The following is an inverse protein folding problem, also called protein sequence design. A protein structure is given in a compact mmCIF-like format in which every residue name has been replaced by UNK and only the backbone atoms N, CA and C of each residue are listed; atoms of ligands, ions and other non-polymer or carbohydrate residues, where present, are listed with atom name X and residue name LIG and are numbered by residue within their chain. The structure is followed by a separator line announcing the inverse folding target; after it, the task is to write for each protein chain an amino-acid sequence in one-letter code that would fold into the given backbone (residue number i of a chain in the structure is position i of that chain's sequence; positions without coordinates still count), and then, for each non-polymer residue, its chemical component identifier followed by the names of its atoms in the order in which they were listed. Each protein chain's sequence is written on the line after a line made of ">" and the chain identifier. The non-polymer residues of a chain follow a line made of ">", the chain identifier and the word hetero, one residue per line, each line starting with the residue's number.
data_IF_226941276146
#
_entry.id   IF_226941276146
#
_cell.length_a   1.000
_cell.length_b   1.000
_cell.length_c   1.000
_cell.angle_alpha   90.00
_cell.angle_beta   90.00
_cell.angle_gamma   90.00
#
_symmetry.space_group_name_H-M   'P 1'
#
loop_
_entity.id
_entity.type
_entity.pdbx_description
1 polymer ?
#
# COMPACT_ATOMS: atom_id res chain seq x y z
N UNK A 1 14.61 0.90 11.12
CA UNK A 1 13.69 0.03 11.48
C UNK A 1 14.61 -0.37 12.79
N UNK A 2 14.40 -1.02 13.89
CA UNK A 2 15.09 -1.28 15.08
C UNK A 2 14.87 -3.27 15.46
N UNK A 3 14.12 -3.68 14.58
CA UNK A 3 13.69 -4.83 14.48
C UNK A 3 13.16 -5.66 15.83
N UNK A 4 12.04 -4.58 16.36
CA UNK A 4 11.42 -4.64 17.64
C UNK A 4 9.88 -5.23 17.42
N UNK A 5 9.70 -6.23 17.66
CA UNK A 5 8.71 -6.43 17.88
C UNK A 5 7.50 -5.40 18.18
N UNK A 6 6.62 -4.68 17.41
CA UNK A 6 5.50 -3.68 17.42
C UNK A 6 3.92 -4.44 17.98
N UNK A 7 4.20 -5.39 17.16
CA UNK A 7 2.44 -6.08 17.64
C UNK A 7 2.99 -7.69 17.54
N UNK A 8 2.58 -8.45 18.82
CA UNK A 8 2.71 -9.70 19.15
C UNK A 8 2.20 -10.84 18.37
N UNK A 9 2.45 -12.17 18.34
CA UNK A 9 1.94 -13.26 16.83
C UNK A 9 0.67 -13.74 17.70
N UNK A 10 0.24 -13.27 18.84
CA UNK A 10 -0.96 -13.82 19.99
C UNK A 10 -1.87 -12.99 19.35
N UNK A 11 -1.44 -11.36 18.90
CA UNK A 11 -2.58 -10.14 18.76
C UNK A 11 -3.95 -11.34 17.78
N UNK A 12 -5.12 -10.65 18.44
CA UNK A 12 -6.26 -11.02 17.77
C UNK A 12 -6.47 -10.36 16.84
N UNK A 13 -5.82 -9.84 16.26
CA UNK A 13 -6.26 -8.45 14.79
C UNK A 13 -5.19 -9.22 13.84
N UNK A 14 -3.97 -10.12 13.93
CA UNK A 14 -2.96 -10.29 13.27
C UNK A 14 -3.30 -11.73 12.92
N UNK A 15 -3.54 -12.27 11.96
CA UNK A 15 -3.78 -13.53 11.22
C UNK A 15 -2.72 -13.87 10.94
N UNK A 16 -1.57 -12.98 9.62
CA UNK A 16 -0.38 -13.85 9.24
C UNK A 16 0.29 -12.71 8.52
N UNK A 17 1.27 -12.83 8.98
CA UNK A 17 2.76 -11.58 8.20
C UNK A 17 2.78 -12.15 6.98
N UNK A 18 2.99 -11.08 5.91
CA UNK A 18 3.20 -11.31 4.72
C UNK A 18 4.96 -11.45 4.65
N UNK A 19 5.55 -12.49 4.13
CA UNK A 19 6.73 -12.24 3.68
C UNK A 19 7.35 -11.07 3.03
N UNK A 20 7.64 -9.62 3.22
CA UNK A 20 8.24 -8.86 2.80
C UNK A 20 8.90 -7.60 3.39
N UNK A 21 10.11 -7.62 3.03
CA UNK A 21 10.58 -6.15 4.33
C UNK A 21 10.33 -5.48 4.23
N UNK A 22 10.51 -4.45 5.22
CA UNK A 22 9.89 -3.49 5.34
C UNK A 22 11.02 -2.25 5.64
N UNK A 23 12.13 -2.49 5.44
CA UNK A 23 13.54 -1.85 4.93
C UNK A 23 14.02 -1.39 6.31
N UNK A 24 15.31 -0.71 6.43
CA UNK A 24 15.97 0.02 7.72
C UNK A 24 15.48 1.14 8.26
N UNK A 25 14.87 1.72 7.33
CA UNK A 25 14.47 3.57 7.81
C UNK A 25 12.94 3.54 8.31
N UNK A 26 12.42 4.20 8.83
CA UNK A 26 10.85 4.09 8.90
C UNK A 26 10.16 4.52 7.80
N UNK A 27 10.62 4.13 6.80
CA UNK A 27 9.51 4.02 5.64
C UNK A 27 8.77 3.01 5.34
N UNK A 28 7.65 2.82 3.96
CA UNK A 28 6.74 1.91 3.84
C UNK A 28 5.59 1.83 5.27
N UNK A 29 4.75 2.93 5.24
CA UNK A 29 3.81 3.19 5.93
C UNK A 29 2.39 2.64 5.19
N UNK A 30 1.25 2.67 5.40
CA UNK A 30 0.16 2.46 5.13
C UNK A 30 -0.42 2.69 4.03
N UNK A 31 -0.11 3.61 3.24
CA UNK A 31 0.08 4.01 1.95
C UNK A 31 1.06 3.66 1.12
N UNK A 32 1.81 3.56 1.56
CA UNK A 32 3.08 3.17 0.88
C UNK A 32 3.14 1.58 0.67
N UNK A 33 2.08 0.84 1.56
CA UNK A 33 2.31 -1.01 0.98
C UNK A 33 1.04 -0.95 -0.21
N UNK A 34 0.31 0.25 -0.83
CA UNK A 34 -0.78 0.22 -1.69
C UNK A 34 0.68 -0.05 -2.71
N UNK A 35 1.61 1.33 -3.07
CA UNK A 35 2.15 1.14 -3.85
C UNK A 35 3.34 0.26 -3.94
N UNK A 36 3.88 -0.19 -2.87
CA UNK A 36 4.93 -1.60 -2.63
C UNK A 36 3.71 -2.98 -3.19
N UNK A 37 2.51 -3.16 -2.89
CA UNK A 37 2.22 -4.43 -3.38
C UNK A 37 2.03 -3.93 -5.16
N UNK A 38 1.40 -2.91 -5.31
CA UNK A 38 1.23 -2.50 -6.58
C UNK A 38 2.24 -2.71 -7.69
N UNK A 39 4.17 -2.16 -6.96
CA UNK A 39 5.28 -2.52 -7.77
C UNK A 39 5.94 -3.74 -7.80
N UNK A 40 5.49 -4.47 -6.67
CA UNK A 40 5.68 -6.25 -6.75
C UNK A 40 5.11 -6.72 -7.91
N UNK A 41 3.68 -6.82 -8.37
CA UNK A 41 3.00 -6.76 -9.11
C UNK A 41 3.18 -6.04 -10.94
N UNK A 42 3.50 -5.11 -10.71
CA UNK A 42 3.80 -4.87 -11.90
C UNK A 42 5.40 -5.52 -12.00
N UNK A 43 6.16 -4.91 -11.64
CA UNK A 43 8.20 -5.81 -11.56
C UNK A 43 7.87 -7.24 -12.02
N UNK A 44 6.75 -8.36 -11.58
CA UNK A 44 6.16 -9.61 -11.49
C UNK A 44 6.14 -9.85 -12.97
N UNK A 45 4.92 -8.81 -13.47
CA UNK A 45 4.66 -8.77 -14.53
C UNK A 45 4.92 -7.91 -15.39
N UNK A 46 6.23 -7.66 -15.45
CA UNK A 46 7.17 -6.84 -16.34
C UNK A 46 6.36 -5.33 -16.86
N UNK A 47 5.42 -5.13 -16.24
CA UNK A 47 4.96 -3.62 -16.70
C UNK A 47 5.78 -1.98 -15.97
N UNK A 48 5.58 -1.24 -16.85
CA UNK A 48 6.24 -0.58 -15.99
C UNK A 48 5.70 0.56 -14.86
N UNK A 49 6.64 0.63 -14.34
CA UNK A 49 6.37 1.13 -13.19
C UNK A 49 6.28 2.81 -12.55
N UNK A 50 5.78 2.96 -12.17
CA UNK A 50 5.99 5.13 -12.39
C UNK A 50 4.57 5.51 -11.12
N UNK A 51 5.37 6.46 -10.71
CA UNK A 51 4.31 7.01 -9.27
C UNK A 51 4.37 8.65 -9.34
N UNK A 52 3.63 9.06 -7.86
CA UNK A 52 4.03 10.83 -8.20
C UNK A 52 4.60 11.29 -6.89
N UNK A 53 5.54 12.34 -6.31
CA UNK A 53 5.18 12.60 -5.67
C UNK A 53 4.40 13.61 -5.04
N UNK A 54 3.95 14.10 -3.88
CA UNK A 54 3.30 14.71 -3.41
C UNK A 54 3.21 16.14 -3.70
N UNK A 55 4.07 16.63 -4.42
CA UNK A 55 3.94 17.52 -5.36
C UNK A 55 4.02 17.36 -7.02
N UNK A 56 3.37 16.26 -6.86
CA UNK A 56 3.11 16.25 -8.84
C UNK A 56 4.45 15.72 -9.52
N UNK A 57 5.19 15.61 -8.63
CA UNK A 57 6.66 14.96 -10.03
C UNK A 57 6.50 14.17 -10.17
N UNK A 58 6.59 13.14 -11.65
CA UNK A 58 6.49 12.17 -12.19
C UNK A 58 7.70 11.13 -11.62
N UNK A 59 7.55 9.83 -11.42
CA UNK A 59 8.64 9.29 -10.36
C UNK A 59 8.79 7.85 -11.47
N UNK A 60 9.05 7.83 -12.53
CA UNK A 60 9.24 6.55 -13.74
C UNK A 60 10.52 5.77 -13.30
N UNK A 61 10.00 4.61 -12.74
CA UNK A 61 11.16 3.88 -12.19
C UNK A 61 12.65 3.42 -13.69
N UNK A 62 12.06 3.54 -14.90
CA UNK A 62 13.05 3.79 -16.04
C UNK A 62 14.18 4.65 -15.83
N UNK A 63 13.79 6.09 -14.80
CA UNK A 63 14.62 7.14 -14.74
C UNK A 63 15.53 6.73 -13.79
N UNK A 64 14.96 6.40 -12.63
CA UNK A 64 16.08 5.60 -12.03
C UNK A 64 17.21 4.69 -12.51
N UNK A 65 16.53 3.90 -13.14
CA UNK A 65 17.87 2.88 -14.39
C UNK A 65 18.61 3.53 -15.28
N UNK A 66 18.29 4.56 -15.54
CA UNK A 66 18.76 5.38 -16.44
C UNK A 66 19.98 6.14 -15.65
N UNK A 67 19.89 6.15 -14.25
CA UNK A 67 20.98 7.09 -13.24
C UNK A 67 20.15 8.02 -12.92
N UNK A 68 19.23 8.36 -12.89
CA UNK A 68 18.43 9.70 -12.54
C UNK A 68 18.50 8.89 -10.93
N UNK A 69 19.20 10.27 -9.98
CA UNK A 69 17.99 10.23 -8.60
C UNK A 69 17.41 11.29 -8.12
N UNK A 70 16.49 11.03 -6.88
CA UNK A 70 15.80 12.45 -6.54
C UNK A 70 16.32 12.84 -5.78
N UNK A 71 16.46 14.54 -6.13
CA UNK A 71 17.31 15.30 -4.79
C UNK A 71 15.97 16.25 -4.56
N UNK A 72 16.17 16.43 -2.98
CA UNK A 72 15.48 17.77 -2.61
C UNK A 72 15.67 18.84 -3.10
N UNK A 73 14.31 19.92 -3.65
CA UNK A 73 14.48 21.15 -3.83
C UNK A 73 13.33 21.79 -3.19
N UNK A 74 13.97 22.68 -2.35
CA UNK A 74 12.81 23.20 -1.10
C UNK A 74 12.04 22.09 -0.36
N UNK A 75 10.94 22.35 -0.68
CA UNK A 75 9.60 21.66 -0.37
C UNK A 75 8.99 20.39 -1.25
N UNK A 76 10.08 20.66 -2.46
CA UNK A 76 9.76 19.53 -3.79
C UNK A 76 10.24 18.54 -3.87
N UNK A 77 10.56 17.70 -4.84
CA UNK A 77 11.87 16.60 -5.26
C UNK A 77 12.22 17.29 -6.31
N UNK A 78 13.38 16.94 -7.17
CA UNK A 78 13.57 16.61 -8.74
C UNK A 78 14.71 15.89 -9.23
N UNK A 79 14.57 15.75 -10.13
CA UNK A 79 15.55 14.50 -10.65
C UNK A 79 16.99 15.06 -10.99
N UNK A 80 17.67 14.52 -10.76
CA UNK A 80 19.41 14.72 -11.30
C UNK A 80 19.71 13.49 -11.60
N UNK A 81 21.21 13.61 -12.55
CA UNK A 81 21.67 12.33 -13.00
C UNK A 81 22.80 12.25 -11.78
N UNK A 82 23.03 11.54 -11.15
CA UNK A 82 23.88 11.13 -10.39
C UNK A 82 24.12 9.90 -10.06
N UNK A 83 23.82 8.84 -10.67
CA UNK A 83 24.67 7.32 -10.70
C UNK A 83 24.59 7.06 -12.12
N UNK A 84 25.05 5.96 -12.52
CA UNK A 84 25.79 5.07 -13.41
C UNK A 84 24.11 4.05 -14.05
N UNK A 85 23.45 4.61 -15.21
CA UNK A 85 22.77 3.09 -15.35
C UNK A 85 22.89 1.80 -14.94
N UNK A 86 21.38 1.14 -14.69
CA UNK A 86 21.28 -0.21 -13.47
C UNK A 86 20.60 -0.84 -14.79
N UNK A 87 20.94 -1.77 -14.56
CA UNK A 87 20.09 -2.91 -15.29
C UNK A 87 18.87 -3.48 -14.19
N UNK A 88 17.58 -3.57 -14.56
CA UNK A 88 15.98 -3.85 -14.06
C UNK A 88 16.63 -5.07 -12.90
N UNK A 89 16.30 -5.01 -11.66
CA UNK A 89 16.24 -6.08 -10.51
C UNK A 89 15.21 -5.51 -9.50
N UNK A 90 15.05 -6.57 -8.79
CA UNK A 90 14.27 -6.36 -7.52
C UNK A 90 15.48 -5.51 -6.26
N UNK A 91 16.64 -5.68 -6.12
CA UNK A 91 17.18 -4.63 -5.40
C UNK A 91 17.41 -3.13 -5.98
N UNK A 92 17.39 -3.19 -7.36
CA UNK A 92 16.78 -1.53 -7.76
C UNK A 92 15.54 -1.29 -7.35
N UNK A 93 14.72 -2.20 -7.59
CA UNK A 93 12.85 -1.47 -7.45
C UNK A 93 12.79 -1.29 -5.95
N UNK A 94 13.82 -1.90 -4.99
CA UNK A 94 13.64 -1.48 -3.82
C UNK A 94 13.70 -0.47 -3.07
N UNK A 95 15.37 0.00 -3.84
CA UNK A 95 16.51 1.29 -3.39
C UNK A 95 14.93 2.54 -4.39
N UNK A 96 14.63 2.32 -5.57
CA UNK A 96 14.01 3.47 -6.22
C UNK A 96 12.50 3.96 -4.83
N UNK A 97 11.85 2.55 -4.72
CA UNK A 97 10.43 2.48 -3.79
C UNK A 97 10.69 3.23 -2.99
N UNK A 98 12.06 3.20 -1.84
CA UNK A 98 12.79 3.86 -0.80
C UNK A 98 12.47 5.35 -0.97
N UNK A 99 12.94 5.62 -2.07
CA UNK A 99 12.93 7.30 -2.20
C UNK A 99 11.41 7.64 -2.82
N UNK A 100 10.59 6.98 -3.44
CA UNK A 100 9.07 7.12 -3.61
C UNK A 100 8.23 7.27 -2.34
N UNK A 101 8.76 6.70 -1.21
CA UNK A 101 8.09 6.82 -0.16
C UNK A 101 8.49 8.17 0.85
N UNK A 102 9.88 8.43 0.40
CA UNK A 102 10.13 9.84 1.05
C UNK A 102 9.11 10.98 0.16
N UNK A 103 8.90 10.54 -0.78
CA UNK A 103 8.16 12.19 -1.63
C UNK A 103 6.96 11.52 -1.92
N UNK A 104 6.27 10.91 -1.81
CA UNK A 104 4.82 10.57 -1.83
C UNK A 104 4.13 10.33 -0.40
N UNK A 105 3.00 10.35 -0.58
CA UNK A 105 1.94 10.43 0.63
C UNK A 105 0.44 10.00 0.62
N UNK A 106 0.01 9.92 1.48
CA UNK A 106 -1.95 9.41 1.01
C UNK A 106 -2.63 10.43 -0.02
N UNK A 107 -2.11 12.17 -0.17
CA UNK A 107 -2.69 12.71 -1.33
C UNK A 107 -2.40 12.08 -2.33
N UNK A 108 -1.12 12.22 -2.50
CA UNK A 108 -0.22 11.65 -3.83
C UNK A 108 -0.85 10.33 -4.69
N UNK A 109 -1.22 9.49 -3.73
CA UNK A 109 -1.62 8.34 -3.70
C UNK A 109 -2.81 8.44 -4.49
N UNK A 110 -4.10 9.66 -3.53
CA UNK A 110 -5.32 9.63 -3.90
C UNK A 110 -5.45 10.26 -5.15
N UNK A 111 -3.98 11.53 -5.80
CA UNK A 111 -4.19 11.58 -7.20
C UNK A 111 -3.99 10.84 -8.76
N UNK A 112 -3.25 9.60 -7.76
CA UNK A 112 -2.57 8.67 -9.07
C UNK A 112 -3.62 7.74 -8.91
N UNK A 113 -4.71 7.31 -8.31
CA UNK A 113 -5.62 6.37 -8.19
C UNK A 113 -7.17 6.57 -8.53
N UNK A 114 -7.82 5.06 -9.42
CA UNK A 114 -9.36 6.02 -9.49
C UNK A 114 -10.32 5.63 -8.00
N UNK A 115 -11.15 6.13 -8.23
CA UNK A 115 -12.87 5.47 -7.29
C UNK A 115 -13.28 4.64 -8.00
N UNK A 116 -13.85 3.79 -7.03
CA UNK A 116 -14.25 2.10 -7.58
C UNK A 116 -15.65 2.42 -6.97
N UNK A 117 -16.28 2.08 -7.86
CA UNK A 117 -17.96 2.07 -7.53
C UNK A 117 -17.88 0.85 -6.29
N UNK A 118 -18.87 0.43 -4.73
CA UNK A 118 -18.72 -0.49 -4.88
C UNK A 118 -19.33 -2.25 -5.24
N UNK A 119 -20.54 -1.82 -5.99
CA UNK A 119 -20.59 -2.90 -7.25
C UNK A 119 -19.50 -3.53 -7.58
N UNK A 120 -18.30 -2.76 -7.87
CA UNK A 120 -17.27 -3.25 -8.64
C UNK A 120 -16.25 -3.96 -7.91
N UNK A 121 -16.37 -4.00 -6.77
CA UNK A 121 -14.93 -4.09 -5.55
C UNK A 121 -14.24 -5.44 -6.46
N UNK A 122 -12.90 -5.42 -6.35
CA UNK A 122 -11.84 -6.74 -6.54
C UNK A 122 -11.05 -6.66 -5.98
N UNK A 123 -10.46 -7.92 -6.07
CA UNK A 123 -8.90 -8.05 -4.87
C UNK A 123 -7.83 -6.82 -5.48
N UNK A 124 -7.13 -6.45 -4.73
CA UNK A 124 -5.89 -5.62 -5.05
C UNK A 124 -6.61 -3.88 -4.78
N UNK A 125 -7.87 -3.69 -4.99
CA UNK A 125 -9.14 -2.21 -4.25
C UNK A 125 -8.08 -2.50 -2.94
N UNK A 126 -8.41 -1.49 -2.43
CA UNK A 126 -7.69 -0.46 -0.97
C UNK A 126 -8.57 0.74 -0.62
N UNK A 127 -8.97 0.73 0.54
CA UNK A 127 -9.63 1.78 1.11
C UNK A 127 -8.69 2.69 2.07
N UNK A 128 -9.26 3.64 1.71
CA UNK A 128 -8.22 4.99 2.58
C UNK A 128 -9.10 5.92 2.95
N UNK A 129 -8.09 6.20 4.33
CA UNK A 129 -8.45 7.13 4.99
C UNK A 129 -7.65 8.85 4.84
N UNK A 130 -7.90 9.62 3.75
CA UNK A 130 -6.84 10.77 3.95
C UNK A 130 -6.39 11.75 5.07
N UNK A 131 -7.25 11.71 5.78
CA UNK A 131 -7.13 12.61 6.87
C UNK A 131 -5.99 12.33 7.90
N UNK A 132 -5.51 12.58 8.39
CA UNK A 132 -4.10 11.93 9.01
C UNK A 132 -4.66 11.87 10.43
N UNK A 133 -4.46 10.99 11.35
CA UNK A 133 -3.75 9.73 11.08
C UNK A 133 -4.14 9.01 9.55
N UNK A 134 -3.51 8.86 8.24
CA UNK A 134 -4.02 8.43 7.00
C UNK A 134 -3.97 6.98 7.27
N UNK A 135 -4.92 6.03 7.52
CA UNK A 135 -4.72 4.38 7.10
C UNK A 135 -5.38 3.74 5.82
N UNK A 136 -5.06 2.66 5.39
CA UNK A 136 -5.61 1.78 4.55
C UNK A 136 -5.42 0.64 4.96
N UNK A 137 -6.41 0.06 4.10
CA UNK A 137 -6.93 -1.62 4.01
C UNK A 137 -6.91 -1.63 2.92
N UNK A 138 -6.54 -2.85 2.61
CA UNK A 138 -6.00 -3.41 0.67
C UNK A 138 -6.80 -4.59 1.20
N UNK A 139 -7.69 -4.85 -0.06
CA UNK A 139 -8.62 -6.40 -0.56
C UNK A 139 -7.31 -7.26 -1.09
N UNK A 140 -6.86 -8.30 -0.09
CA UNK A 140 -6.37 -8.98 -0.53
C UNK A 140 -7.34 -10.25 -1.27
N UNK A 141 -7.97 -10.55 -1.23
CA UNK A 141 -8.93 -11.49 -1.77
C UNK A 141 -10.61 -11.04 -1.32
N UNK A 142 -11.16 -11.45 -1.99
CA UNK A 142 -12.66 -11.60 -2.39
C UNK A 142 -13.63 -12.75 -2.67
N UNK A 143 -14.39 -13.49 -1.88
CA UNK A 143 -14.90 -14.84 -2.24
C UNK A 143 -16.20 -14.24 -1.72
N UNK A 144 -17.42 -15.65 -1.53
CA UNK A 144 -18.50 -16.28 -1.61
C UNK A 144 -18.12 -17.06 -0.35
N UNK A 145 -19.20 -16.73 1.14
CA UNK A 145 -19.76 -17.61 1.39
C UNK A 145 -20.08 -18.53 1.26
N UNK A 146 -20.34 -20.37 2.42
CA UNK A 146 -21.77 -20.81 2.12
C UNK A 146 -23.01 -20.79 2.00
N UNK A 147 -23.65 -19.03 2.48
CA UNK A 147 -24.54 -18.71 2.44
C UNK A 147 -24.91 -17.26 1.29
N UNK A 148 -23.80 -17.42 0.35
CA UNK A 148 -23.86 -16.77 -0.39
C UNK A 148 -23.34 -14.61 -0.51
N UNK A 149 -23.15 -14.60 0.71
CA UNK A 149 -22.51 -13.35 1.43
C UNK A 149 -20.94 -13.31 0.95
N UNK A 150 -20.87 -12.00 0.33
CA UNK A 150 -19.28 -11.88 0.13
C UNK A 150 -18.82 -11.79 1.37
N UNK A 151 -17.48 -12.13 1.30
CA UNK A 151 -16.24 -11.84 2.69
C UNK A 151 -15.10 -11.79 1.71
N UNK A 152 -14.04 -10.58 2.43
CA UNK A 152 -13.01 -10.45 2.10
C UNK A 152 -11.87 -10.57 2.78
N UNK A 153 -10.14 -10.82 2.46
CA UNK A 153 -9.11 -10.67 2.96
C UNK A 153 -9.00 -9.79 3.09
N UNK A 154 -8.42 -9.34 3.88
CA UNK A 154 -8.46 -8.15 4.05
C UNK A 154 -6.24 -7.82 4.67
N UNK A 155 -5.85 -6.53 4.36
CA UNK A 155 -4.66 -6.50 4.53
C UNK A 155 -4.35 -5.01 4.81
N UNK A 156 -3.53 -5.43 5.93
CA UNK A 156 -2.59 -3.85 6.25
C UNK A 156 -0.75 -3.58 6.90
N UNK A 157 -0.31 -2.48 6.62
CA UNK A 157 0.42 -1.72 7.71
C UNK A 157 0.01 -0.70 8.36
N UNK A 158 0.82 0.05 9.47
CA UNK A 158 0.55 1.10 10.06
C UNK A 158 2.22 1.75 10.50
N UNK A 159 1.79 2.71 11.31
CA UNK A 159 2.89 3.76 11.44
C UNK A 159 2.97 3.94 13.06
N UNK A 160 4.43 3.70 13.38
CA UNK A 160 5.36 3.41 12.27
C UNK A 160 5.42 2.75 11.40
N UNK A 161 6.54 2.04 10.36
CA UNK A 161 6.24 1.15 9.74
C UNK A 161 6.92 0.12 9.88
N UNK A 162 6.38 -0.76 9.46
CA UNK A 162 5.89 -2.51 10.59
C UNK A 162 5.29 -3.74 9.10
N UNK A 163 5.37 -4.74 9.66
CA UNK A 163 5.47 -5.77 8.64
C UNK A 163 3.78 -5.65 8.09
N UNK A 164 3.62 -5.89 6.61
CA UNK A 164 2.81 -5.91 6.60
C UNK A 164 1.90 -7.49 6.82
N UNK A 165 0.49 -7.57 7.53
CA UNK A 165 0.22 -8.35 7.74
C UNK A 165 -1.44 -8.58 7.30
N UNK A 166 -2.17 -9.71 7.00
CA UNK A 166 -3.27 -10.11 7.22
C UNK A 166 -4.02 -9.74 8.46
N UNK A 167 -5.76 -9.04 8.10
CA UNK A 167 -5.91 -8.97 9.22
C UNK A 167 -7.19 -10.47 9.57
N UNK A 168 -7.24 -10.31 11.17
CA UNK A 168 -8.57 -10.98 11.74
C UNK A 168 -9.01 -10.81 12.04
N UNK A 169 -9.90 -11.74 12.99
CA UNK A 169 -11.02 -10.94 13.42
C UNK A 169 -10.98 -11.86 14.73
N UNK A 170 -10.32 -11.62 16.16
CA UNK A 170 -10.39 -13.05 17.21
C UNK A 170 -8.97 -13.93 16.34
N UNK A 171 -9.37 -15.52 16.92
CA UNK A 171 -8.60 -16.45 16.80
C UNK A 171 -8.85 -17.18 15.67
N UNK A 172 -9.71 -17.16 14.87
CA UNK A 172 -10.45 -18.07 14.24
C UNK A 172 -10.75 -17.49 12.85
N UNK A 173 -10.88 -16.11 13.06
CA UNK A 173 -11.89 -15.90 11.11
C UNK A 173 -10.87 -14.79 10.85
N UNK A 174 -10.43 -14.98 9.57
CA UNK A 174 -9.69 -13.67 8.81
C UNK A 174 -10.56 -13.26 7.72
N UNK A 175 -11.65 -14.20 7.29
CA UNK A 175 -12.53 -13.34 6.48
C UNK A 175 -13.57 -12.81 6.85
N UNK A 176 -13.49 -11.43 6.45
CA UNK A 176 -14.49 -9.97 6.93
C UNK A 176 -15.60 -10.33 6.07
N UNK A 177 -16.77 -10.68 6.50
CA UNK A 177 -18.05 -10.45 5.61
C UNK A 177 -17.86 -9.03 5.61
N UNK A 178 -18.50 -8.47 4.08
CA UNK A 178 -18.19 -7.11 3.88
C UNK A 178 -19.52 -6.95 2.87
N UNK A 179 -20.24 -5.95 2.82
CA UNK A 179 -21.57 -5.49 2.35
C UNK A 179 -21.15 -3.83 1.23
N UNK A 180 -20.89 -3.89 0.34
CA UNK A 180 -21.21 -3.27 -0.42
C UNK A 180 -21.97 -2.10 -0.32
N UNK A 181 -23.16 -2.45 -0.25
CA UNK A 181 -24.69 -1.70 0.00
C UNK A 181 -24.60 -1.22 0.89
N UNK A 182 -23.93 -1.32 2.47
CA UNK A 182 -23.45 -0.62 3.47
C UNK A 182 -22.86 0.98 3.41
N UNK A 183 -22.45 1.76 4.45
CA UNK A 183 -22.16 2.88 4.22
C UNK A 183 -20.37 2.31 4.62
N UNK A 184 -20.33 1.45 5.14
CA UNK A 184 -18.76 1.57 5.19
C UNK A 184 -18.29 -0.16 5.65
N UNK A 185 -17.28 -0.48 5.28
CA UNK A 185 -16.30 -1.49 6.07
C UNK A 185 -16.25 -1.07 7.51
N UNK A 186 -15.98 -2.25 8.58
CA UNK A 186 -15.41 -1.85 9.38
C UNK A 186 -14.41 -2.68 9.41
N UNK A 187 -13.32 -2.37 10.13
CA UNK A 187 -11.89 -3.14 10.93
C UNK A 187 -11.68 -3.04 12.61
N UNK A 188 -10.51 -3.45 13.01
CA UNK A 188 -10.59 -3.72 14.16
C UNK A 188 -9.24 -2.60 14.34
N UNK A 189 -9.58 -1.46 15.29
CA UNK A 189 -8.54 -0.22 15.53
C UNK A 189 -8.75 0.51 14.93
N UNK A 190 -9.62 0.72 13.71
CA UNK A 190 -9.52 1.93 13.10
C UNK A 190 -11.37 2.39 12.80
N UNK A 191 -11.55 3.88 13.05
CA UNK A 191 -12.49 4.27 12.27
C UNK A 191 -13.23 3.43 10.83
N UNK A 192 -14.56 3.46 10.86
CA UNK A 192 -15.12 2.97 9.61
C UNK A 192 -14.46 3.37 8.27
N UNK A 193 -14.82 2.34 7.24
CA UNK A 193 -14.03 3.54 5.49
C UNK A 193 -15.35 3.28 5.15
N UNK A 194 -15.57 4.74 4.80
CA UNK A 194 -16.69 4.84 3.79
C UNK A 194 -16.34 4.07 2.49
N UNK A 195 -16.92 3.01 2.05
CA UNK A 195 -17.30 2.98 0.10
C UNK A 195 -17.12 3.87 -0.31
N UNK A 196 -17.62 4.65 -0.32
CA UNK A 196 -17.01 6.10 -1.18
C UNK A 196 -15.20 6.54 -0.74
N UNK A 197 -14.74 6.03 0.01
CA UNK A 197 -13.11 5.89 -0.45
C UNK A 197 -12.95 4.49 -1.00
N UNK A 198 -13.04 3.58 -1.74
CA UNK A 198 -12.48 2.50 -2.14
C UNK A 198 -12.25 3.32 -3.50
N UNK A 199 -10.65 2.39 -3.68
CA UNK A 199 -9.83 3.27 -4.68
C UNK A 199 -8.94 1.81 -5.49
N UNK A 200 -8.68 1.75 -5.99
CA UNK A 200 -7.77 0.70 -7.61
C UNK A 200 -6.06 1.84 -8.03
N UNK A 201 -5.39 1.38 -7.98
CA UNK A 201 -4.37 1.93 -8.63
C UNK A 201 -4.13 1.56 -9.95
N UNK A 202 -4.14 2.59 -10.99
CA UNK A 202 -4.37 2.66 -12.49
C UNK A 202 -3.02 1.53 -13.01
#
# INVERSE_FOLDING_TARGET
>A
YKGEELVGGDNQYLGAVVAMDVGTNDLQTSSDMVLRLNAEWKFSTDQDIEYKSATGLELPFSRWLAGDRLKAAGAAVGWIRNAKPAEKSHQQLRAFLDQVYTWANSTSLITHTASVAPSDIQPGDFLIHSKKPSHVVVLLDIAKNSKGKLVALLGRSLNPAQSFHVLRLGLSESWYNIDPQSESLLTPGTVPFPWSNLRRMQ
#
